data_IF_863553548958
#
_entry.id   IF_863553548958
#
_cell.length_a   1.000
_cell.length_b   1.000
_cell.length_c   1.000
_cell.angle_alpha   90.00
_cell.angle_beta   90.00
_cell.angle_gamma   90.00
#
_symmetry.space_group_name_H-M   'P 1'
#
loop_
_entity.id
_entity.type
_entity.pdbx_description
1 polymer ?
#
# COMPACT_ATOMS: atom_id res chain seq x y z
N UNK A 1 -26.76 -20.25 39.11
CA UNK A 1 -28.18 -19.48 38.00
C UNK A 1 -27.79 -18.29 37.50
N UNK A 2 -27.44 -18.09 36.69
CA UNK A 2 -27.16 -16.94 36.10
C UNK A 2 -28.85 -16.13 35.56
N UNK A 3 -28.67 -14.84 36.43
CA UNK A 3 -30.09 -14.03 35.79
C UNK A 3 -30.26 -13.42 34.87
N UNK A 4 -31.96 -13.52 34.26
CA UNK A 4 -32.39 -13.11 33.13
C UNK A 4 -32.00 -11.87 32.70
N UNK A 5 -31.12 -10.64 33.37
CA UNK A 5 -30.52 -9.49 32.33
C UNK A 5 -29.07 -10.29 32.37
N UNK A 6 -28.12 -11.08 32.87
CA UNK A 6 -27.07 -11.19 32.06
C UNK A 6 -26.79 -12.00 31.05
N UNK A 7 -28.69 -13.00 30.69
CA UNK A 7 -28.32 -13.39 29.64
C UNK A 7 -28.95 -12.69 28.77
N UNK A 8 -29.72 -11.65 28.43
CA UNK A 8 -30.06 -10.71 28.03
C UNK A 8 -28.82 -9.99 27.54
N UNK A 9 -27.77 -9.81 28.28
CA UNK A 9 -26.58 -9.13 28.17
C UNK A 9 -25.43 -9.52 27.15
N UNK A 10 -25.89 -11.19 27.83
CA UNK A 10 -24.42 -11.85 27.18
C UNK A 10 -25.46 -12.21 25.42
N UNK A 11 -26.55 -12.08 25.47
CA UNK A 11 -26.84 -12.20 23.93
C UNK A 11 -26.75 -11.06 22.99
N UNK A 12 -26.68 -9.79 23.49
CA UNK A 12 -26.54 -8.37 23.00
C UNK A 12 -25.38 -8.51 22.71
N UNK A 13 -24.57 -9.03 23.39
CA UNK A 13 -23.10 -8.78 23.36
C UNK A 13 -22.29 -9.70 22.30
N UNK A 14 -22.68 -10.90 22.00
CA UNK A 14 -22.98 -11.82 21.23
C UNK A 14 -22.92 -11.46 19.46
N UNK A 15 -24.18 -10.57 19.70
CA UNK A 15 -24.39 -9.86 18.67
C UNK A 15 -23.89 -8.73 17.68
N UNK A 16 -23.67 -8.22 19.13
CA UNK A 16 -22.52 -7.11 18.49
C UNK A 16 -21.28 -7.75 18.27
N UNK A 17 -20.76 -8.81 18.83
CA UNK A 17 -19.45 -8.89 18.18
C UNK A 17 -19.48 -9.78 16.71
N UNK A 18 -20.44 -10.57 16.52
CA UNK A 18 -20.76 -10.89 15.03
C UNK A 18 -20.85 -10.28 13.78
N UNK A 19 -21.41 -8.72 14.40
CA UNK A 19 -21.86 -7.92 13.47
C UNK A 19 -20.28 -7.12 12.98
N UNK A 20 -19.90 -7.01 14.20
CA UNK A 20 -18.15 -6.33 14.38
C UNK A 20 -17.32 -7.31 13.51
N UNK A 21 -17.41 -8.60 13.34
CA UNK A 21 -16.89 -9.94 12.90
C UNK A 21 -16.90 -9.63 11.21
N UNK A 22 -18.19 -9.07 11.06
CA UNK A 22 -18.66 -9.09 9.56
C UNK A 22 -18.47 -7.91 9.24
N UNK A 23 -18.06 -6.47 9.54
CA UNK A 23 -17.56 -5.61 9.30
C UNK A 23 -16.04 -5.38 9.02
N UNK A 24 -15.34 -6.28 9.99
CA UNK A 24 -13.83 -6.05 10.05
C UNK A 24 -13.60 -6.72 8.77
N UNK A 25 -14.02 -8.13 8.58
CA UNK A 25 -13.80 -9.80 7.56
C UNK A 25 -14.07 -8.35 6.20
N UNK A 26 -14.65 -7.05 6.02
CA UNK A 26 -15.17 -6.34 4.63
C UNK A 26 -13.68 -5.68 4.66
N UNK A 27 -13.07 -5.03 5.85
CA UNK A 27 -12.33 -3.80 5.46
C UNK A 27 -10.87 -4.60 5.38
N UNK A 28 -10.87 -6.29 6.27
CA UNK A 28 -9.33 -6.74 6.19
C UNK A 28 -9.72 -7.36 4.26
N UNK A 29 -10.50 -7.71 4.01
CA UNK A 29 -10.90 -7.78 2.21
C UNK A 29 -10.31 -6.83 1.28
N UNK A 30 -10.96 -5.37 1.38
CA UNK A 30 -10.43 -4.41 0.75
C UNK A 30 -8.94 -4.12 0.83
N UNK A 31 -8.40 -4.37 2.62
CA UNK A 31 -6.70 -4.13 2.58
C UNK A 31 -5.90 -5.57 1.91
N UNK A 32 -6.52 -6.38 1.81
CA UNK A 32 -6.07 -7.36 0.84
C UNK A 32 -6.12 -7.05 -0.85
N UNK A 33 -6.77 -6.78 -1.21
CA UNK A 33 -6.62 -6.17 -2.34
C UNK A 33 -5.69 -4.80 -2.62
N UNK A 34 -5.98 -3.96 -1.74
CA UNK A 34 -4.74 -2.88 -1.78
C UNK A 34 -3.50 -3.32 -1.53
N UNK A 35 -3.16 -4.47 -0.71
CA UNK A 35 -1.98 -5.45 -0.50
C UNK A 35 -1.59 -5.67 -2.26
N UNK A 36 -2.56 -6.32 -2.88
CA UNK A 36 -2.24 -7.02 -4.52
C UNK A 36 -1.97 -5.99 -5.07
N UNK A 37 -2.44 -4.89 -5.50
CA UNK A 37 -2.23 -3.65 -6.32
C UNK A 37 -0.81 -2.86 -6.37
N UNK A 38 -0.57 -3.16 -4.59
CA UNK A 38 0.86 -2.62 -4.53
C UNK A 38 1.91 -3.28 -4.69
N UNK A 39 1.42 -4.95 -4.86
CA UNK A 39 2.75 -6.09 -5.02
C UNK A 39 2.80 -5.85 -6.83
N UNK A 40 1.53 -5.58 -7.35
CA UNK A 40 1.89 -5.89 -9.10
C UNK A 40 2.36 -4.35 -8.83
N UNK A 41 2.36 -3.22 -8.43
CA UNK A 41 2.75 -2.10 -9.01
C UNK A 41 4.11 -2.13 -8.64
N UNK A 42 4.91 -2.79 -7.99
CA UNK A 42 6.27 -3.22 -7.73
C UNK A 42 6.80 -3.84 -8.87
N UNK A 43 6.00 -4.67 -9.48
CA UNK A 43 6.89 -5.74 -10.46
C UNK A 43 6.45 -4.48 -11.96
N UNK A 44 5.36 -3.68 -11.74
CA UNK A 44 5.16 -2.88 -13.02
C UNK A 44 6.39 -1.71 -12.87
N UNK A 45 6.50 -0.81 -11.58
CA UNK A 45 7.81 -0.17 -12.09
C UNK A 45 9.08 -0.43 -12.49
N UNK A 46 9.29 -1.87 -11.68
CA UNK A 46 10.30 -2.77 -12.10
C UNK A 46 10.50 -2.96 -13.81
N UNK A 47 9.31 -3.60 -14.33
CA UNK A 47 9.56 -3.69 -15.74
C UNK A 47 9.34 -2.01 -16.87
N UNK A 48 9.47 -1.12 -16.00
CA UNK A 48 9.16 -0.04 -16.70
C UNK A 48 10.43 0.99 -16.50
N UNK A 49 11.02 0.62 -15.66
CA UNK A 49 12.63 1.13 -15.28
C UNK A 49 13.53 0.14 -16.46
N UNK A 50 13.45 -1.67 -16.37
CA UNK A 50 14.24 -2.03 -17.64
C UNK A 50 14.15 -1.78 -18.71
N UNK A 51 12.51 -1.31 -19.06
CA UNK A 51 12.61 -1.34 -20.38
C UNK A 51 12.79 0.28 -21.09
N UNK A 52 12.74 1.28 -19.83
CA UNK A 52 13.38 2.47 -20.33
C UNK A 52 14.84 2.64 -20.09
N UNK A 53 15.44 1.40 -19.70
CA UNK A 53 16.70 1.39 -19.61
C UNK A 53 17.46 0.75 -21.21
N UNK A 54 16.85 -0.10 -21.73
CA UNK A 54 16.72 -0.53 -22.85
C UNK A 54 16.42 0.78 -24.24
N UNK A 55 15.31 1.37 -23.58
CA UNK A 55 15.22 2.84 -24.65
C UNK A 55 16.27 3.55 -24.89
N UNK A 56 17.02 3.97 -23.58
CA UNK A 56 18.13 4.60 -23.83
C UNK A 56 19.17 4.22 -24.83
N UNK A 57 19.31 2.75 -24.48
CA UNK A 57 20.27 2.05 -24.98
C UNK A 57 20.54 1.93 -26.55
N UNK A 58 18.94 1.97 -26.94
CA UNK A 58 18.51 1.57 -28.11
C UNK A 58 18.43 2.72 -29.08
N UNK A 59 18.20 4.08 -28.32
CA UNK A 59 17.92 5.42 -28.91
C UNK A 59 19.80 5.87 -29.28
N UNK A 60 20.30 5.84 -28.31
CA UNK A 60 21.77 6.40 -28.02
C UNK A 60 22.16 5.55 -29.32
N UNK A 61 22.09 4.12 -29.89
CA UNK A 61 22.63 3.21 -30.52
C UNK A 61 22.11 4.20 -32.16
N UNK A 62 20.94 3.97 -32.47
CA UNK A 62 20.40 4.90 -33.31
C UNK A 62 20.54 5.94 -33.97
N UNK A 63 20.39 6.83 -33.16
CA UNK A 63 20.97 8.43 -32.83
C UNK A 63 22.49 8.55 -33.08
N UNK A 64 23.50 7.70 -32.75
CA UNK A 64 24.97 7.63 -32.63
C UNK A 64 25.49 8.58 -31.84
N UNK A 65 24.98 8.49 -30.32
CA UNK A 65 24.90 9.71 -29.56
C UNK A 65 25.01 9.20 -28.12
N UNK A 66 25.63 10.02 -27.46
CA UNK A 66 25.75 9.70 -25.62
C UNK A 66 24.40 9.29 -24.96
N UNK A 67 23.70 8.42 -24.62
CA UNK A 67 22.82 8.64 -23.35
C UNK A 67 22.29 9.90 -22.79
N UNK A 68 23.01 10.52 -22.55
CA UNK A 68 23.29 11.86 -21.76
C UNK A 68 22.60 12.75 -22.66
N UNK A 69 22.96 12.94 -23.89
CA UNK A 69 22.60 13.46 -24.97
C UNK A 69 21.03 13.68 -25.75
N UNK A 70 20.94 12.40 -25.49
CA UNK A 70 19.49 12.12 -25.56
C UNK A 70 18.26 13.06 -25.80
N UNK A 71 17.99 13.64 -24.26
CA UNK A 71 17.20 14.44 -23.52
C UNK A 71 16.81 15.79 -24.89
N UNK A 72 18.08 16.00 -24.96
CA UNK A 72 18.27 17.70 -25.74
C UNK A 72 18.11 17.18 -27.03
N UNK A 73 18.44 15.97 -27.72
CA UNK A 73 18.37 15.44 -28.84
C UNK A 73 16.57 15.04 -29.46
N UNK A 74 15.97 14.49 -28.02
CA UNK A 74 14.70 14.45 -28.77
C UNK A 74 13.62 15.90 -28.49
N UNK A 75 14.22 16.87 -27.97
CA UNK A 75 13.86 17.85 -27.41
C UNK A 75 13.97 19.28 -28.72
N UNK A 76 14.93 18.10 -29.35
CA UNK A 76 14.81 19.37 -30.80
C UNK A 76 13.89 18.60 -32.13
N UNK A 77 14.52 17.55 -32.08
CA UNK A 77 14.05 16.67 -33.14
C UNK A 77 12.55 15.57 -32.96
N UNK A 78 12.47 15.22 -31.61
CA UNK A 78 11.19 14.18 -31.49
C UNK A 78 10.54 15.02 -30.10
N UNK A 79 10.21 15.98 -29.85
CA UNK A 79 9.38 16.95 -29.01
C UNK A 79 8.47 16.21 -28.34
N UNK A 80 8.03 15.39 -28.96
CA UNK A 80 6.99 14.91 -27.88
C UNK A 80 7.48 13.31 -27.48
N UNK A 81 8.25 12.61 -27.96
CA UNK A 81 8.98 11.59 -26.54
C UNK A 81 9.54 12.31 -25.58
N UNK A 82 10.35 13.70 -25.67
CA UNK A 82 10.92 14.32 -25.08
C UNK A 82 9.83 14.42 -23.66
N UNK A 83 8.53 15.30 -24.30
CA UNK A 83 7.34 15.84 -23.16
C UNK A 83 7.10 14.48 -22.58
N UNK A 84 6.54 13.51 -23.62
CA UNK A 84 6.02 12.56 -22.41
C UNK A 84 6.97 11.97 -21.12
N UNK A 85 8.46 11.62 -21.29
CA UNK A 85 9.39 11.31 -20.43
C UNK A 85 9.42 12.25 -19.45
N UNK A 86 9.33 13.54 -19.35
CA UNK A 86 8.93 15.14 -18.91
C UNK A 86 8.39 14.45 -17.82
N UNK A 87 6.96 14.29 -18.19
CA UNK A 87 5.49 14.03 -17.74
C UNK A 87 5.59 13.00 -16.82
N UNK A 88 6.48 11.64 -17.26
CA UNK A 88 6.13 10.49 -16.23
C UNK A 88 7.38 10.80 -15.50
N UNK A 89 8.15 11.79 -15.00
CA UNK A 89 9.38 12.13 -14.34
C UNK A 89 8.17 13.04 -13.47
N UNK A 90 7.30 13.83 -13.37
CA UNK A 90 6.58 14.38 -12.96
C UNK A 90 5.64 13.47 -11.90
N UNK A 91 4.74 12.92 -12.54
CA UNK A 91 3.94 11.64 -12.66
C UNK A 91 4.31 10.85 -11.50
N UNK A 92 5.67 10.63 -11.35
CA UNK A 92 6.03 9.78 -10.44
C UNK A 92 6.51 10.40 -9.07
N UNK A 93 6.94 11.57 -9.30
CA UNK A 93 6.97 12.68 -8.09
C UNK A 93 5.50 12.80 -7.02
N UNK A 94 4.85 13.47 -7.69
CA UNK A 94 3.34 13.15 -7.39
C UNK A 94 2.95 11.25 -7.02
N UNK A 95 3.16 10.95 -7.17
CA UNK A 95 2.87 9.45 -6.76
C UNK A 95 3.56 9.06 -5.51
N UNK A 96 4.91 9.74 -5.69
CA UNK A 96 5.57 9.35 -4.35
C UNK A 96 4.81 9.87 -3.16
N UNK A 97 4.30 11.21 -3.43
CA UNK A 97 4.08 11.99 -2.45
C UNK A 97 2.47 11.55 -2.01
N UNK A 98 1.61 10.69 -2.83
CA UNK A 98 0.75 10.44 -2.61
C UNK A 98 0.81 9.13 -1.71
N UNK A 99 1.94 7.98 -2.40
CA UNK A 99 2.25 7.20 -1.33
C UNK A 99 2.46 7.55 0.41
N UNK A 100 3.26 8.56 0.06
CA UNK A 100 3.86 9.23 1.60
C UNK A 100 2.61 9.89 1.95
N UNK A 101 1.57 9.92 1.62
CA UNK A 101 0.32 10.58 2.82
C UNK A 101 -0.60 9.17 3.28
N UNK A 102 -0.54 8.72 2.12
CA UNK A 102 -1.02 7.06 2.15
C UNK A 102 0.15 6.01 3.71
N UNK A 103 1.17 5.83 3.84
CA UNK A 103 1.83 5.31 4.54
C UNK A 103 1.64 6.40 5.75
N UNK A 104 1.71 7.80 5.95
CA UNK A 104 1.36 8.35 7.20
C UNK A 104 -0.30 7.96 7.71
N UNK A 105 -1.46 8.08 6.71
CA UNK A 105 -2.53 7.28 7.16
C UNK A 105 -2.34 6.50 7.83
N UNK A 106 -2.03 5.22 6.86
CA UNK A 106 -1.78 3.74 7.44
C UNK A 106 -0.37 3.36 9.07
N UNK A 107 -0.10 4.88 9.60
CA UNK A 107 0.60 4.81 11.03
C UNK A 107 -0.23 5.14 11.69
N UNK A 108 -1.17 5.78 11.44
CA UNK A 108 -2.44 6.28 12.67
C UNK A 108 -3.33 5.02 12.68
N UNK A 109 -3.82 4.38 11.28
CA UNK A 109 -4.80 3.10 11.26
C UNK A 109 -4.52 2.20 12.16
N UNK A 110 -3.14 1.97 11.76
CA UNK A 110 -2.03 0.98 12.92
C UNK A 110 -2.17 0.92 13.97
N UNK A 111 -2.07 2.32 14.93
CA UNK A 111 -1.96 2.23 16.20
C UNK A 111 -3.43 1.65 16.80
N UNK A 112 -4.56 2.44 15.86
CA UNK A 112 -6.13 2.20 16.08
C UNK A 112 -6.36 0.63 16.50
N UNK A 113 -5.93 -0.17 15.38
CA UNK A 113 -6.13 -1.33 15.28
C UNK A 113 -5.28 -2.28 16.59
N UNK A 114 -4.10 -1.74 16.38
CA UNK A 114 -3.50 -1.95 17.97
C UNK A 114 -3.98 -1.47 19.20
N UNK A 115 -4.81 -0.61 19.53
CA UNK A 115 -5.25 -0.24 20.39
C UNK A 115 -6.57 -1.35 20.53
N UNK A 116 -7.41 -1.28 19.79
CA UNK A 116 -8.26 -2.66 19.78
C UNK A 116 -7.67 -3.47 19.73
N UNK A 117 -7.05 -4.72 18.86
CA UNK A 117 -6.58 -5.72 19.59
C UNK A 117 -5.90 -5.91 21.04
N UNK A 118 -5.33 -4.93 21.49
CA UNK A 118 -5.14 -4.85 23.12
C UNK A 118 -6.71 -5.26 23.74
N UNK A 119 -7.95 -4.42 23.66
CA UNK A 119 -8.98 -4.30 23.83
C UNK A 119 -9.62 -5.95 24.29
N UNK A 120 -9.66 -6.55 22.89
CA UNK A 120 -10.13 -7.39 22.82
C UNK A 120 -9.81 -8.55 23.50
N UNK A 121 -8.21 -8.33 23.35
CA UNK A 121 -7.23 -9.37 23.94
C UNK A 121 -7.21 -9.44 26.13
N UNK A 122 -7.55 -7.90 26.57
CA UNK A 122 -7.67 -7.75 27.86
C UNK A 122 -9.31 -8.27 28.29
N UNK A 123 -10.47 -8.56 26.93
CA UNK A 123 -11.69 -9.05 27.99
C UNK A 123 -11.44 -10.67 28.66
N UNK A 124 -12.18 -10.71 29.84
CA UNK A 124 -11.38 -11.76 31.14
C UNK A 124 -11.18 -13.19 30.36
N UNK A 125 -10.58 -13.71 30.66
CA UNK A 125 -9.63 -14.83 30.47
C UNK A 125 -10.46 -16.59 30.88
N UNK A 126 -11.30 -15.74 31.89
CA UNK A 126 -12.21 -16.56 32.18
C UNK A 126 -13.97 -16.72 32.02
N UNK A 127 -14.14 -16.07 30.92
CA UNK A 127 -15.70 -16.06 30.95
C UNK A 127 -15.59 -16.57 29.26
N UNK A 128 -17.03 -16.65 29.27
CA UNK A 128 -17.61 -17.18 27.68
C UNK A 128 -17.98 -16.57 26.60
N UNK A 129 -17.57 -15.08 27.24
CA UNK A 129 -17.76 -14.32 26.46
C UNK A 129 -16.28 -13.73 25.71
N UNK A 130 -15.08 -14.30 25.84
CA UNK A 130 -13.64 -14.36 25.77
C UNK A 130 -13.86 -15.42 24.36
N UNK A 131 -14.21 -16.34 24.90
CA UNK A 131 -14.45 -17.26 23.25
C UNK A 131 -14.73 -16.80 22.29
N UNK A 132 -16.25 -15.99 22.11
CA UNK A 132 -16.89 -15.34 21.41
C UNK A 132 -16.15 -14.22 20.76
N UNK A 133 -15.16 -13.70 20.90
CA UNK A 133 -13.98 -12.49 21.30
C UNK A 133 -13.14 -12.96 20.14
N UNK A 134 -12.28 -14.18 20.48
CA UNK A 134 -11.26 -14.80 19.91
C UNK A 134 -11.26 -14.73 18.04
N UNK A 135 -12.23 -15.09 17.61
CA UNK A 135 -12.16 -14.43 16.03
C UNK A 135 -11.88 -13.13 16.03
N UNK A 136 -12.57 -12.06 16.74
CA UNK A 136 -11.63 -10.67 16.53
C UNK A 136 -10.54 -10.68 16.91
N UNK A 137 -9.75 -11.37 17.71
CA UNK A 137 -8.21 -11.30 18.07
C UNK A 137 -7.77 -11.61 16.05
N UNK A 138 -7.98 -12.56 16.44
CA UNK A 138 -7.25 -13.63 14.74
C UNK A 138 -7.93 -12.13 14.12
N UNK A 139 -8.81 -11.72 13.65
CA UNK A 139 -9.30 -10.79 12.53
C UNK A 139 -8.13 -9.44 12.64
N UNK A 140 -8.04 -8.55 13.71
CA UNK A 140 -6.95 -7.65 14.14
C UNK A 140 -5.51 -7.61 14.12
N UNK A 141 -5.16 -9.19 14.23
CA UNK A 141 -3.58 -9.46 13.71
C UNK A 141 -3.35 -9.70 12.74
N UNK A 142 -4.41 -10.40 11.30
CA UNK A 142 -4.26 -10.37 10.34
C UNK A 142 -4.02 -8.55 9.64
N UNK A 143 -5.54 -7.46 10.44
CA UNK A 143 -5.29 -6.56 9.25
C UNK A 143 -4.07 -5.85 10.09
N UNK A 144 -3.02 -5.76 11.36
CA UNK A 144 -2.03 -5.23 11.42
C UNK A 144 -1.11 -6.06 10.40
N UNK A 145 -1.27 -7.16 10.32
CA UNK A 145 0.32 -7.55 9.15
C UNK A 145 -0.14 -6.76 8.33
N UNK A 146 -0.95 -6.87 7.51
CA UNK A 146 -1.57 -6.27 6.28
C UNK A 146 -1.15 -4.85 6.06
N UNK A 147 -1.52 -4.08 6.98
CA UNK A 147 -1.16 -2.58 6.91
C UNK A 147 0.16 -2.11 7.49
N UNK A 148 1.01 -3.14 7.72
CA UNK A 148 2.51 -3.09 7.64
C UNK A 148 2.93 -3.66 6.66
N UNK A 149 2.48 -5.02 5.47
CA UNK A 149 3.20 -4.62 4.37
C UNK A 149 2.59 -4.14 3.94
N UNK A 150 1.76 -3.08 3.59
CA UNK A 150 1.34 -2.29 2.49
C UNK A 150 2.17 -1.39 2.70
N UNK A 151 2.75 -1.17 3.90
CA UNK A 151 3.15 0.53 3.84
C UNK A 151 4.76 -0.42 3.73
N UNK A 152 5.40 -1.13 3.45
CA UNK A 152 6.61 -1.76 3.50
C UNK A 152 6.72 -1.57 1.74
N UNK A 153 5.47 -2.22 1.64
CA UNK A 153 5.25 -2.30 -0.21
C UNK A 153 5.38 -0.74 -0.49
N UNK A 154 4.79 0.30 -0.10
CA UNK A 154 4.93 1.47 -0.64
C UNK A 154 6.27 2.16 -0.23
N UNK A 155 7.14 1.65 0.69
CA UNK A 155 8.24 1.84 0.78
C UNK A 155 9.21 1.32 -0.40
N UNK A 156 9.27 0.39 -0.90
CA UNK A 156 9.37 -0.43 -2.16
C UNK A 156 9.25 0.19 -3.32
N UNK A 157 7.88 0.88 -3.87
CA UNK A 157 7.48 1.26 -4.60
C UNK A 157 8.27 3.02 -5.15
N UNK A 158 8.00 3.62 -3.79
CA UNK A 158 9.04 4.86 -3.37
C UNK A 158 10.28 4.67 -4.16
N UNK A 159 11.26 3.53 -3.77
CA UNK A 159 12.32 3.45 -3.96
C UNK A 159 13.03 3.42 -6.22
N UNK A 160 11.62 2.36 -6.43
CA UNK A 160 11.77 2.54 -7.53
C UNK A 160 11.41 3.88 -8.36
N UNK A 161 10.36 4.29 -8.09
CA UNK A 161 10.07 5.22 -8.51
C UNK A 161 11.00 6.35 -8.45
N UNK A 162 11.91 6.83 -7.13
CA UNK A 162 12.91 7.73 -7.41
C UNK A 162 14.60 6.97 -8.45
N UNK A 163 14.39 5.69 -8.22
CA UNK A 163 15.38 5.01 -9.36
C UNK A 163 15.05 5.86 -10.61
N UNK A 164 13.67 5.99 -11.42
CA UNK A 164 13.34 6.12 -12.56
C UNK A 164 13.28 7.58 -12.71
N UNK A 165 13.29 8.83 -11.49
CA UNK A 165 13.35 9.69 -11.59
C UNK A 165 15.17 10.16 -12.08
N UNK A 166 15.80 9.46 -10.81
CA UNK A 166 17.17 9.85 -11.29
C UNK A 166 17.80 9.18 -12.81
N UNK A 167 17.23 8.43 -13.44
CA UNK A 167 17.17 8.33 -14.97
C UNK A 167 16.81 9.09 -15.82
N UNK A 168 15.60 9.98 -15.45
CA UNK A 168 15.32 10.78 -15.59
C UNK A 168 15.67 12.32 -15.79
N UNK A 169 16.77 12.27 -14.89
CA UNK A 169 17.20 13.70 -13.98
C UNK A 169 17.63 14.44 -14.76
N UNK A 170 18.49 14.46 -16.27
CA UNK A 170 18.68 15.44 -17.47
C UNK A 170 16.69 15.96 -18.41
N UNK A 171 16.06 14.68 -18.12
CA UNK A 171 14.65 15.45 -18.94
C UNK A 171 14.19 16.16 -18.17
N UNK A 172 13.84 17.79 -18.09
CA UNK A 172 13.48 18.32 -17.52
C UNK A 172 13.95 19.13 -16.52
#
# INVERSE_FOLDING_TARGET
MTSDAEKEFLSQAQKEVQKRIKTENKELESLRVEQKELIDAIDGYSNFYNDLCKFFEESSKDFHMEIDELPDYFRSNINEVYRNYVQIKHDALDEIQVLEKYIQSNKRKLNDTKRTLKFYRSQYLDSDFFEECLPLVVLYEDKINIIKNNEENCLVIIEKLKQIIKKLEKWG
#
